data_IF_565570696627
#
_entry.id   IF_565570696627
#
_cell.length_a   1.000
_cell.length_b   1.000
_cell.length_c   1.000
_cell.angle_alpha   90.00
_cell.angle_beta   90.00
_cell.angle_gamma   90.00
#
_symmetry.space_group_name_H-M   'P 1'
#
loop_
_entity.id
_entity.type
_entity.pdbx_description
1 polymer ?
#
# COMPACT_ATOMS: atom_id res chain seq x y z
N UNK A 1 3.44 -9.52 19.82
CA UNK A 1 3.56 -8.93 18.28
C UNK A 1 2.15 -10.05 17.66
N UNK A 2 1.34 -9.55 17.12
CA UNK A 2 0.34 -10.43 16.45
C UNK A 2 0.69 -10.58 15.27
N UNK A 3 0.90 -12.16 14.60
CA UNK A 3 0.95 -12.30 13.27
C UNK A 3 -0.42 -13.31 12.63
N UNK A 4 -1.16 -12.30 11.41
CA UNK A 4 -1.87 -13.14 10.98
C UNK A 4 -1.51 -14.06 10.51
N UNK A 5 -2.51 -15.21 10.37
CA UNK A 5 -2.97 -16.58 9.63
C UNK A 5 -1.96 -16.63 8.54
N UNK A 6 -1.16 -17.71 7.95
CA UNK A 6 -0.60 -17.93 6.67
C UNK A 6 -1.58 -17.38 5.96
N UNK A 7 -2.93 -18.75 5.78
CA UNK A 7 -4.03 -18.32 4.98
C UNK A 7 -4.32 -17.06 4.29
N UNK A 8 -4.52 -16.46 5.49
CA UNK A 8 -4.77 -14.81 5.14
C UNK A 8 -3.41 -14.42 3.95
N UNK A 9 -2.45 -14.26 4.50
CA UNK A 9 -1.27 -14.18 3.62
C UNK A 9 -1.94 -14.53 2.26
N UNK A 10 -2.01 -15.91 2.03
CA UNK A 10 -2.13 -16.49 0.92
C UNK A 10 -3.56 -15.59 0.32
N UNK A 11 -4.14 -15.78 0.59
CA UNK A 11 -5.55 -14.85 -0.14
C UNK A 11 -5.44 -13.48 -0.31
N UNK A 12 -4.77 -12.37 0.43
CA UNK A 12 -4.33 -11.04 -0.02
C UNK A 12 -2.69 -11.35 -0.91
N UNK A 13 -2.14 -12.64 -1.03
CA UNK A 13 -1.49 -12.86 -2.11
C UNK A 13 -2.37 -12.81 -3.59
N UNK A 14 -3.27 -13.66 -3.67
CA UNK A 14 -4.07 -14.50 -4.46
C UNK A 14 -5.09 -13.48 -4.67
N UNK A 15 -5.39 -12.17 -4.50
CA UNK A 15 -7.19 -11.97 -4.08
C UNK A 15 -6.43 -10.25 -3.31
N UNK A 16 -5.86 -9.60 -3.80
CA UNK A 16 -5.33 -8.55 -3.17
C UNK A 16 -6.50 -7.56 -3.20
N UNK A 17 -6.82 -7.15 -1.52
CA UNK A 17 -7.83 -6.43 -1.51
C UNK A 17 -7.41 -4.90 -2.02
N UNK A 18 -8.39 -4.09 -2.73
CA UNK A 18 -8.47 -2.96 -3.46
C UNK A 18 -7.57 -1.66 -2.85
N UNK A 19 -8.23 -1.70 -1.51
CA UNK A 19 -7.96 -0.44 -0.57
C UNK A 19 -7.72 0.58 -0.48
N UNK A 20 -9.22 0.77 -1.78
CA UNK A 20 -9.35 2.05 -2.59
C UNK A 20 -9.77 2.88 -1.40
N UNK A 21 -8.94 4.39 -1.10
CA UNK A 21 -9.75 5.16 -0.43
C UNK A 21 -8.87 5.60 0.66
N UNK A 22 -8.19 4.23 1.12
CA UNK A 22 -7.30 4.49 2.04
C UNK A 22 -5.96 4.90 2.29
N UNK A 23 -6.31 6.24 3.40
CA UNK A 23 -4.87 7.06 3.27
C UNK A 23 -3.68 6.33 3.72
N UNK A 24 -2.88 6.89 2.95
CA UNK A 24 -1.18 6.21 3.35
C UNK A 24 -0.57 7.58 3.63
N UNK A 25 0.65 7.35 4.44
CA UNK A 25 2.09 8.43 4.63
C UNK A 25 3.20 7.55 3.91
N UNK A 26 4.27 8.83 4.17
CA UNK A 26 5.67 7.92 3.41
C UNK A 26 6.18 8.82 3.31
N UNK A 27 7.57 8.07 3.95
CA UNK A 27 8.52 9.29 4.70
C UNK A 27 9.58 9.25 3.16
N UNK A 28 9.97 10.55 2.61
CA UNK A 28 11.24 9.96 2.24
C UNK A 28 12.12 11.48 2.59
N UNK A 29 13.66 11.08 2.38
CA UNK A 29 14.09 11.66 3.45
C UNK A 29 13.63 12.37 4.25
N UNK A 30 13.45 12.97 4.66
CA UNK A 30 12.76 13.81 6.66
C UNK A 30 11.52 14.36 5.73
N UNK A 31 11.19 14.39 4.82
CA UNK A 31 9.46 14.81 4.96
C UNK A 31 8.88 14.00 4.22
N UNK A 32 7.35 13.79 5.26
CA UNK A 32 6.20 13.19 4.59
C UNK A 32 5.74 13.47 4.40
N UNK A 33 5.22 12.49 3.27
CA UNK A 33 4.45 12.85 1.94
C UNK A 33 3.33 11.72 2.44
N UNK A 34 2.10 12.11 1.99
CA UNK A 34 0.53 12.13 1.97
C UNK A 34 -0.15 11.40 0.84
N UNK A 35 -1.06 10.63 0.79
CA UNK A 35 -1.44 10.20 -0.46
C UNK A 35 -2.40 9.24 0.10
N UNK A 36 -3.52 9.01 -0.92
CA UNK A 36 -4.64 7.94 -1.45
C UNK A 36 -4.52 6.68 -1.89
N UNK A 37 -5.05 5.73 -1.68
CA UNK A 37 -4.93 4.52 -2.71
C UNK A 37 -6.03 4.58 -3.39
N UNK A 38 -5.76 4.74 -4.71
CA UNK A 38 -6.58 5.08 -6.16
C UNK A 38 -7.01 3.73 -6.70
N UNK A 39 -6.34 2.59 -6.69
CA UNK A 39 -6.99 1.31 -7.51
C UNK A 39 -5.82 0.01 -6.67
N UNK A 40 -5.57 -0.90 -8.21
CA UNK A 40 -5.00 -1.93 -7.98
C UNK A 40 -3.92 -2.11 -8.83
N UNK A 41 -3.59 -3.49 -9.07
CA UNK A 41 -3.01 -3.48 -10.60
C UNK A 41 -1.76 -4.39 -10.44
N UNK A 42 -1.54 -4.79 -12.03
CA UNK A 42 -0.67 -6.13 -11.58
C UNK A 42 0.92 -6.11 -12.26
N UNK A 43 1.98 -6.42 -11.71
CA UNK A 43 3.51 -6.38 -12.16
C UNK A 43 3.11 -7.32 -13.61
N UNK A 44 3.39 -6.78 -14.54
CA UNK A 44 3.12 -7.90 -15.93
C UNK A 44 4.44 -8.34 -15.54
N UNK A 45 5.50 -8.36 -15.37
CA UNK A 45 6.78 -9.17 -15.31
C UNK A 45 7.06 -10.34 -14.81
N UNK A 46 6.54 -10.10 -12.99
CA UNK A 46 6.31 -10.92 -12.29
C UNK A 46 4.68 -11.41 -11.56
N UNK A 47 3.61 -10.87 -11.95
CA UNK A 47 2.39 -11.13 -11.39
C UNK A 47 2.63 -10.62 -10.10
N UNK A 48 2.90 -9.86 -9.89
CA UNK A 48 2.87 -9.03 -8.16
C UNK A 48 1.57 -8.33 -8.11
N UNK A 49 1.16 -8.24 -7.27
CA UNK A 49 0.08 -7.22 -6.99
C UNK A 49 0.82 -6.04 -6.81
N UNK A 50 -0.02 -4.60 -7.08
CA UNK A 50 0.58 -3.40 -6.73
C UNK A 50 -0.71 -2.90 -6.45
N UNK A 51 -0.67 -1.77 -5.71
CA UNK A 51 -1.61 -0.60 -5.09
C UNK A 51 -1.13 0.58 -5.88
N UNK A 52 -1.83 1.22 -6.51
CA UNK A 52 -1.30 2.40 -7.47
C UNK A 52 -1.90 3.77 -6.04
N UNK A 53 -0.71 4.69 -5.65
CA UNK A 53 -0.93 5.70 -4.76
C UNK A 53 -1.19 7.00 -5.35
N UNK A 54 -2.07 7.57 -5.05
CA UNK A 54 -1.85 9.11 -5.73
C UNK A 54 -1.67 9.93 -4.35
N UNK A 55 -0.60 10.76 -4.45
CA UNK A 55 -0.39 11.40 -4.05
C UNK A 55 -0.90 13.08 -3.92
N UNK A 56 -0.72 13.80 -2.25
CA UNK A 56 -1.83 15.04 -2.44
C UNK A 56 -1.21 15.95 -3.16
N UNK A 57 0.05 15.94 -3.71
CA UNK A 57 0.76 16.44 -4.38
C UNK A 57 0.62 16.58 -6.41
N UNK A 58 -0.13 15.50 -6.52
CA UNK A 58 -0.47 14.99 -7.89
C UNK A 58 0.04 13.30 -8.15
N UNK A 59 1.44 13.52 -7.49
CA UNK A 59 2.63 12.02 -8.00
C UNK A 59 1.53 10.84 -7.89
N UNK A 60 1.95 9.80 -8.76
CA UNK A 60 1.56 8.44 -8.50
C UNK A 60 3.12 7.64 -8.36
N UNK A 61 2.28 6.72 -7.59
CA UNK A 61 3.91 5.42 -7.24
C UNK A 61 2.80 4.03 -7.28
N UNK A 62 3.68 2.77 -7.48
CA UNK A 62 2.89 1.93 -7.06
C UNK A 62 3.53 1.44 -5.88
N UNK A 63 2.67 0.58 -5.14
CA UNK A 63 3.19 -0.27 -4.20
C UNK A 63 3.07 -1.41 -4.35
N UNK A 64 4.36 -2.27 -3.58
CA UNK A 64 4.12 -3.76 -3.47
C UNK A 64 3.56 -4.15 -2.04
N UNK A 65 2.91 -5.06 -1.57
CA UNK A 65 2.33 -5.18 -0.64
C UNK A 65 2.36 -4.83 0.55
N UNK A 66 4.03 -4.98 1.08
CA UNK A 66 4.55 -4.64 2.11
C UNK A 66 4.69 -3.40 2.67
N UNK A 67 5.00 -3.00 1.55
CA UNK A 67 5.13 -1.46 1.09
C UNK A 67 3.73 -0.76 1.44
N UNK A 68 2.82 -0.63 0.79
CA UNK A 68 1.31 -0.65 0.90
C UNK A 68 0.84 -0.88 2.64
N UNK A 69 1.31 -2.25 3.24
CA UNK A 69 1.01 -2.30 4.21
C UNK A 69 2.05 -1.11 5.20
N UNK A 70 3.33 -1.07 5.55
CA UNK A 70 3.81 -0.25 5.78
C UNK A 70 3.35 1.35 5.76
N UNK A 71 2.88 1.81 4.69
CA UNK A 71 2.38 3.29 4.67
C UNK A 71 1.08 3.32 5.13
N UNK A 72 0.28 2.62 4.92
CA UNK A 72 -1.42 2.35 5.83
C UNK A 72 -0.80 2.86 7.39
N UNK A 73 0.05 1.99 7.98
CA UNK A 73 0.36 2.00 9.09
C UNK A 73 0.97 3.14 9.76
N UNK A 74 2.20 3.59 8.94
CA UNK A 74 2.72 5.02 9.19
C UNK A 74 1.41 6.13 9.33
N UNK A 75 0.47 6.00 8.58
CA UNK A 75 -0.42 6.83 8.00
C UNK A 75 -1.23 6.88 9.85
N UNK A 76 -1.54 5.61 9.64
CA UNK A 76 -2.62 5.70 11.60
C UNK A 76 -1.67 6.04 12.43
N UNK A 77 -0.64 5.85 12.38
CA UNK A 77 0.70 6.18 13.60
C UNK A 77 0.72 7.33 13.90
N UNK A 78 0.97 8.36 12.73
CA UNK A 78 1.33 9.91 12.53
C UNK A 78 -0.83 10.51 12.64
N UNK A 79 -1.18 9.53 13.01
CA UNK A 79 -2.97 10.39 12.94
C UNK A 79 -3.57 10.99 14.27
#
# INVERSE_FOLDING_TARGET
MFSPPLFIIIILAQRPPPLTGYRIAKLFHTTVHYGSISGTDVDKLNGAALWTVNYDDGDLEDFEMDEILAAIKLFAELS
#
